data_IF_591347918945
#
_entry.id   IF_591347918945
#
_cell.length_a   1.000
_cell.length_b   1.000
_cell.length_c   1.000
_cell.angle_alpha   90.00
_cell.angle_beta   90.00
_cell.angle_gamma   90.00
#
_symmetry.space_group_name_H-M   'P 1'
#
loop_
_entity.id
_entity.type
_entity.pdbx_description
1 polymer ?
#
# COMPACT_ATOMS: atom_id res chain seq x y z
N UNK A 1 -13.81 -21.81 -6.59
CA UNK A 1 -13.54 -20.91 -6.40
C UNK A 1 -13.00 -20.36 -8.03
N UNK A 2 -13.73 -19.04 -8.21
CA UNK A 2 -13.40 -18.81 -9.59
C UNK A 2 -11.82 -17.89 -9.71
N UNK A 3 -11.34 -17.64 -10.41
CA UNK A 3 -9.85 -16.52 -10.45
C UNK A 3 -10.73 -15.44 -9.23
N UNK A 4 -11.74 -15.15 -9.81
CA UNK A 4 -12.67 -13.53 -9.23
C UNK A 4 -12.68 -14.00 -7.91
N UNK A 5 -12.53 -14.71 -6.95
CA UNK A 5 -13.08 -15.27 -5.83
C UNK A 5 -11.31 -15.07 -5.07
N UNK A 6 -10.73 -15.21 -5.76
CA UNK A 6 -9.26 -15.52 -5.04
C UNK A 6 -8.83 -13.89 -5.30
N UNK A 7 -9.13 -13.29 -6.03
CA UNK A 7 -8.48 -11.69 -6.52
C UNK A 7 -9.08 -11.00 -5.25
N UNK A 8 -10.56 -11.10 -4.85
CA UNK A 8 -11.24 -10.34 -3.42
C UNK A 8 -10.96 -10.58 -2.44
N UNK A 9 -10.47 -12.13 -2.32
CA UNK A 9 -9.60 -12.15 -0.67
C UNK A 9 -8.34 -11.82 -0.55
N UNK A 10 -7.35 -12.02 -1.52
CA UNK A 10 -5.65 -11.18 -1.67
C UNK A 10 -6.24 -9.56 -1.49
N UNK A 11 -7.38 -9.08 -1.92
CA UNK A 11 -7.14 -7.64 -1.94
C UNK A 11 -7.26 -7.17 -0.36
N UNK A 12 -8.75 -8.17 -0.07
CA UNK A 12 -9.35 -7.91 1.82
C UNK A 12 -7.57 -8.11 2.23
N UNK A 13 -6.96 -9.71 1.79
CA UNK A 13 -6.21 -9.96 3.14
C UNK A 13 -4.88 -8.92 3.05
N UNK A 14 -4.29 -8.99 2.08
CA UNK A 14 -3.44 -7.92 1.37
C UNK A 14 -3.32 -6.39 2.57
N UNK A 15 -4.57 -5.86 1.76
CA UNK A 15 -5.01 -4.46 2.28
C UNK A 15 -5.51 -4.53 4.29
N UNK A 16 -5.66 -5.49 4.66
CA UNK A 16 -5.62 -5.47 6.00
C UNK A 16 -4.09 -5.72 6.59
N UNK A 17 -3.19 -6.76 6.00
CA UNK A 17 -1.87 -7.00 6.02
C UNK A 17 -1.52 -5.37 6.39
N UNK A 18 -1.41 -4.68 4.99
CA UNK A 18 -0.68 -3.12 4.75
C UNK A 18 -1.41 -2.24 6.03
N UNK A 19 -2.58 -2.41 6.05
CA UNK A 19 -3.43 -1.80 7.17
C UNK A 19 -2.56 -1.64 8.77
N UNK A 20 -2.62 -2.88 9.45
CA UNK A 20 -1.83 -3.33 10.47
C UNK A 20 -0.11 -3.36 10.39
N UNK A 21 0.14 -3.35 9.28
CA UNK A 21 1.67 -2.64 9.45
C UNK A 21 1.77 -1.44 9.68
N UNK A 22 1.01 -0.85 8.54
CA UNK A 22 1.17 0.93 8.98
C UNK A 22 0.64 1.06 10.26
N UNK A 23 -0.50 0.77 11.04
CA UNK A 23 -0.59 1.33 12.42
C UNK A 23 0.65 1.07 13.27
N UNK A 24 1.15 -0.27 13.17
CA UNK A 24 1.61 -1.17 14.51
C UNK A 24 3.30 -0.63 13.89
N UNK A 25 3.57 0.38 12.65
CA UNK A 25 4.47 0.07 12.13
C UNK A 25 5.72 -0.83 12.43
N UNK A 26 5.30 -1.98 12.17
CA UNK A 26 5.62 -3.32 12.05
C UNK A 26 5.44 -4.32 11.11
N UNK A 27 6.42 -5.43 10.91
CA UNK A 27 6.12 -6.28 9.74
C UNK A 27 7.41 -5.94 8.40
N UNK A 28 7.16 -7.39 7.76
CA UNK A 28 8.29 -6.93 6.69
C UNK A 28 8.54 -6.22 5.45
N UNK A 29 7.29 -4.96 5.40
CA UNK A 29 7.53 -3.73 4.55
C UNK A 29 8.78 -3.07 4.98
N UNK A 30 8.85 -3.61 5.96
CA UNK A 30 10.08 -2.55 7.20
C UNK A 30 11.48 -3.53 7.29
N UNK A 31 11.68 -4.30 6.99
CA UNK A 31 12.92 -5.34 7.10
C UNK A 31 14.12 -4.55 6.41
N UNK A 32 13.98 -4.53 5.44
CA UNK A 32 15.05 -4.37 4.30
C UNK A 32 15.40 -2.14 4.47
N UNK A 33 15.31 -1.55 5.47
CA UNK A 33 15.73 -0.22 5.56
C UNK A 33 17.20 0.06 5.30
N UNK A 34 17.95 0.44 4.26
CA UNK A 34 19.35 0.54 3.76
C UNK A 34 19.68 1.79 4.35
N UNK A 35 18.50 2.64 4.84
CA UNK A 35 19.36 4.08 4.87
C UNK A 35 19.76 4.38 6.54
N UNK A 36 21.06 5.38 6.53
CA UNK A 36 21.76 5.87 7.85
C UNK A 36 20.65 5.90 9.19
N UNK A 37 20.80 5.18 9.79
CA UNK A 37 19.90 5.21 11.22
C UNK A 37 19.37 7.05 11.72
N UNK A 38 20.08 7.99 11.13
CA UNK A 38 19.72 9.19 11.00
C UNK A 38 18.42 9.40 10.77
N UNK A 39 17.81 8.91 9.50
CA UNK A 39 16.76 9.58 8.64
C UNK A 39 15.90 8.02 8.49
N UNK A 40 16.56 6.81 9.23
CA UNK A 40 15.75 5.85 9.06
C UNK A 40 14.23 6.07 9.76
N UNK A 41 14.17 6.83 10.98
CA UNK A 41 12.92 6.87 11.51
C UNK A 41 11.74 7.56 10.49
N UNK A 42 11.80 9.29 9.95
CA UNK A 42 11.37 9.56 9.05
C UNK A 42 11.17 8.53 7.72
N UNK A 43 12.08 7.85 7.25
CA UNK A 43 11.50 7.05 6.22
C UNK A 43 10.31 6.40 6.64
N UNK A 44 10.82 5.61 8.00
CA UNK A 44 9.86 4.73 8.54
C UNK A 44 8.16 5.42 8.43
N UNK A 45 8.24 6.73 8.93
CA UNK A 45 6.93 7.30 9.04
C UNK A 45 6.47 7.36 7.44
N UNK A 46 7.17 7.99 6.77
CA UNK A 46 6.64 8.00 4.98
C UNK A 46 5.99 6.61 4.76
N UNK A 47 6.57 5.82 4.73
CA UNK A 47 6.50 4.46 4.62
C UNK A 47 5.01 3.53 5.09
N UNK A 48 4.98 4.16 6.74
CA UNK A 48 3.87 3.90 7.36
C UNK A 48 2.17 3.99 6.68
N UNK A 49 2.75 5.93 6.29
CA UNK A 49 2.03 6.68 5.54
C UNK A 49 1.05 6.05 4.58
N UNK A 50 1.97 5.68 3.34
CA UNK A 50 1.93 4.96 2.47
C UNK A 50 1.62 3.68 1.93
N UNK A 51 1.71 2.59 3.16
CA UNK A 51 1.27 1.77 3.28
C UNK A 51 -0.08 1.59 3.96
N UNK A 52 -0.33 2.67 4.53
CA UNK A 52 -1.94 2.80 5.27
C UNK A 52 -3.07 3.18 4.28
N UNK A 53 -2.30 4.36 3.36
CA UNK A 53 -2.76 4.68 1.99
C UNK A 53 -2.81 3.17 1.20
N UNK A 54 -2.33 2.83 1.08
CA UNK A 54 -2.57 1.53 -0.01
C UNK A 54 -2.82 0.54 0.60
N UNK A 55 -3.21 0.27 2.00
CA UNK A 55 -3.88 -0.61 2.51
C UNK A 55 -5.53 -0.09 2.76
N UNK A 56 -5.64 0.68 2.63
CA UNK A 56 -7.37 1.44 2.71
C UNK A 56 -7.84 1.37 1.40
N UNK A 57 -6.87 1.70 0.31
CA UNK A 57 -7.26 1.31 -1.25
C UNK A 57 -7.92 -0.20 -1.57
N UNK A 58 -6.98 -1.07 -0.84
CA UNK A 58 -6.97 -2.92 -1.82
C UNK A 58 -8.32 -2.97 -0.63
N UNK A 59 -8.24 -2.78 0.73
CA UNK A 59 -9.40 -3.20 1.89
C UNK A 59 -10.45 -2.40 1.14
N UNK A 60 -10.39 -1.45 0.94
CA UNK A 60 -12.18 -1.18 0.86
C UNK A 60 -12.68 -1.58 -0.95
N UNK A 61 -11.64 -1.58 -1.52
CA UNK A 61 -11.75 -2.37 -2.99
C UNK A 61 -12.52 -4.03 -3.00
N UNK A 62 -11.80 -4.53 -2.25
CA UNK A 62 -12.20 -5.77 -2.28
C UNK A 62 -13.66 -5.96 -1.38
N UNK A 63 -14.11 -4.86 -0.35
CA UNK A 63 -15.25 -5.17 0.06
C UNK A 63 -15.89 -4.27 -1.03
N UNK A 64 -15.93 -3.81 -2.35
CA UNK A 64 -17.03 -3.47 -2.68
C UNK A 64 -17.23 -4.18 -3.79
N UNK A 65 -15.82 -5.32 -4.22
CA UNK A 65 -15.81 -6.32 -5.12
C UNK A 65 -16.93 -7.18 -4.75
N UNK A 66 -16.74 -7.33 -2.94
CA UNK A 66 -17.19 -8.64 -2.54
C UNK A 66 -18.53 -8.75 -2.14
N UNK A 67 -19.16 -7.27 -2.10
CA UNK A 67 -20.29 -6.93 -2.09
C UNK A 67 -21.36 -6.48 -3.16
N UNK A 68 -20.73 -6.34 -4.69
CA UNK A 68 -20.82 -5.69 -5.51
C UNK A 68 -21.97 -4.80 -5.36
N UNK A 69 -20.96 -3.74 -4.73
CA UNK A 69 -21.29 -2.25 -4.80
C UNK A 69 -21.29 -1.47 -6.25
N UNK A 70 -20.59 -1.70 -6.70
CA UNK A 70 -20.29 -1.36 -7.95
C UNK A 70 -20.14 -2.23 -9.13
N UNK A 71 -19.80 -1.60 -10.28
CA UNK A 71 -18.91 -2.88 -11.60
C UNK A 71 -18.16 -3.13 -11.26
N UNK A 72 -17.46 -4.54 -11.11
CA UNK A 72 -16.13 -4.83 -10.82
C UNK A 72 -15.16 -4.50 -11.32
N UNK A 73 -15.29 -4.09 -13.13
CA UNK A 73 -14.47 -3.70 -13.49
C UNK A 73 -14.03 -2.23 -13.32
N UNK A 74 -15.06 -1.35 -13.14
CA UNK A 74 -14.71 -0.11 -12.00
C UNK A 74 -13.84 -0.11 -11.48
N UNK A 75 -14.26 -1.11 -9.93
CA UNK A 75 -13.74 -1.06 -9.11
C UNK A 75 -12.11 -1.43 -9.20
N UNK A 76 -11.97 -2.35 -9.81
CA UNK A 76 -10.83 -3.08 -10.02
C UNK A 76 -9.66 -1.90 -10.99
N UNK A 77 -10.09 -1.28 -11.94
CA UNK A 77 -9.42 -0.31 -12.45
C UNK A 77 -8.98 1.39 -11.84
N UNK A 78 -9.90 1.40 -11.03
CA UNK A 78 -10.21 2.77 -9.97
C UNK A 78 -9.04 2.14 -8.81
N UNK A 79 -8.58 0.76 -8.16
CA UNK A 79 -8.14 0.13 -7.04
C UNK A 79 -6.87 0.29 -7.57
N UNK A 80 -6.40 -0.43 -8.76
CA UNK A 80 -5.21 -0.25 -9.82
C UNK A 80 -4.76 1.19 -9.48
N UNK A 81 -5.63 2.23 -10.60
CA UNK A 81 -4.74 3.19 -10.49
C UNK A 81 -4.52 4.49 -9.74
N UNK A 82 -5.13 4.00 -8.51
CA UNK A 82 -5.09 4.86 -7.43
C UNK A 82 -4.03 4.07 -6.54
N UNK A 83 -3.27 2.83 -6.55
CA UNK A 83 -2.66 2.68 -6.03
C UNK A 83 -1.32 2.76 -7.08
N UNK A 84 -1.15 3.15 -8.38
CA UNK A 84 -0.02 3.17 -8.79
C UNK A 84 0.34 4.63 -8.65
N UNK A 85 -0.68 5.83 -8.75
CA UNK A 85 -0.83 7.04 -7.98
C UNK A 85 0.10 7.24 -6.86
N UNK A 86 -0.15 6.49 -6.16
CA UNK A 86 0.29 6.94 -4.13
C UNK A 86 1.43 5.83 -4.69
N UNK A 87 2.20 5.02 -5.42
CA UNK A 87 3.11 4.46 -5.33
C UNK A 87 4.58 5.51 -6.48
N UNK A 88 3.78 6.14 -7.39
CA UNK A 88 4.27 7.25 -7.86
C UNK A 88 4.97 8.44 -6.73
N UNK A 89 3.63 9.30 -6.07
CA UNK A 89 3.66 9.97 -5.19
C UNK A 89 4.58 9.43 -4.03
N UNK A 90 4.43 8.41 -3.53
CA UNK A 90 5.80 7.71 -2.65
C UNK A 90 7.11 7.73 -3.38
N UNK A 91 7.48 7.37 -4.57
CA UNK A 91 8.95 7.30 -5.15
C UNK A 91 9.22 8.79 -5.47
N UNK A 92 8.43 9.33 -5.91
CA UNK A 92 8.54 11.27 -5.63
C UNK A 92 9.40 11.11 -4.51
N UNK A 93 8.20 11.77 -3.76
CA UNK A 93 8.89 11.88 -2.16
C UNK A 93 9.76 11.31 -1.52
N UNK A 94 10.18 9.94 -1.94
CA UNK A 94 11.52 9.62 -1.02
C UNK A 94 12.85 9.93 -2.10
N UNK A 95 12.74 10.12 -3.12
CA UNK A 95 13.97 10.28 -4.06
C UNK A 95 14.23 12.09 -3.62
N UNK A 96 13.25 12.80 -3.21
CA UNK A 96 12.95 13.84 -2.77
C UNK A 96 13.46 14.23 -1.40
N UNK A 97 13.45 13.32 -0.46
CA UNK A 97 13.68 13.65 1.17
C UNK A 97 15.44 12.58 0.78
N UNK A 98 15.29 11.14 0.51
CA UNK A 98 16.03 10.28 0.86
C UNK A 98 16.98 10.17 -0.54
N UNK A 99 16.96 10.64 -1.45
CA UNK A 99 17.62 11.07 -2.39
C UNK A 99 19.20 10.67 -2.42
N UNK A 100 19.03 11.58 -1.95
CA UNK A 100 21.10 12.07 -1.56
C UNK A 100 21.54 10.53 -0.75
N UNK A 101 20.87 9.93 0.01
CA UNK A 101 21.34 8.55 1.19
C UNK A 101 21.34 7.26 0.42
N UNK A 102 20.80 7.45 -1.24
CA UNK A 102 20.41 6.26 -1.82
C UNK A 102 21.24 5.92 -2.97
N UNK A 103 22.31 7.34 -3.24
CA UNK A 103 23.30 7.21 -4.47
C UNK A 103 24.12 5.97 -4.20
#
# INVERSE_FOLDING_TARGET
METLDIVIIMDIAIGAYLLYAGISGKGNVYQNNRLPEEVQGEAKKLLRVITLILGAILFVSGIFEAFHLFQQEIVMLASIGACVIVLIVYYILFRKKFGEYTR
#
